data_IF_942389170267
#
_entry.id   IF_942389170267
#
_cell.length_a   1.000
_cell.length_b   1.000
_cell.length_c   1.000
_cell.angle_alpha   90.00
_cell.angle_beta   90.00
_cell.angle_gamma   90.00
#
_symmetry.space_group_name_H-M   'P 1'
#
loop_
_entity.id
_entity.type
_entity.pdbx_description
1 polymer ?
#
# COMPACT_ATOMS: atom_id res chain seq x y z
N UNK A 1 16.17 -15.75 0.44
CA UNK A 1 16.24 -15.45 1.26
C UNK A 1 14.52 -14.39 1.63
N UNK A 2 13.74 -15.26 1.87
CA UNK A 2 12.46 -14.82 1.85
C UNK A 2 11.00 -15.12 3.07
N UNK A 3 11.90 -14.89 4.13
CA UNK A 3 11.25 -15.82 4.98
C UNK A 3 10.14 -15.07 5.60
N UNK A 4 10.64 -13.75 5.76
CA UNK A 4 9.19 -12.72 6.37
C UNK A 4 8.12 -12.28 5.34
N UNK A 5 8.06 -12.87 4.13
CA UNK A 5 6.89 -12.51 3.46
C UNK A 5 5.75 -13.95 3.50
N UNK A 6 6.04 -14.82 3.45
CA UNK A 6 5.77 -15.90 4.04
C UNK A 6 4.66 -16.29 5.88
N UNK A 7 5.34 -15.07 6.18
CA UNK A 7 4.51 -15.14 7.16
C UNK A 7 3.49 -14.64 7.64
N UNK A 8 2.39 -14.95 8.06
CA UNK A 8 0.43 -14.37 8.03
C UNK A 8 0.94 -12.85 8.50
N UNK A 9 0.40 -12.13 7.97
CA UNK A 9 0.31 -10.71 8.19
C UNK A 9 -0.08 -10.21 9.20
N UNK A 10 -1.31 -10.92 9.81
CA UNK A 10 -1.49 -10.70 11.28
C UNK A 10 -0.35 -10.90 12.37
N UNK A 11 0.24 -12.05 11.90
CA UNK A 11 1.54 -12.44 13.28
C UNK A 11 2.44 -11.26 12.72
N UNK A 12 2.88 -10.59 11.78
CA UNK A 12 3.73 -9.43 11.71
C UNK A 12 3.22 -8.52 11.99
N UNK A 13 1.84 -8.22 12.10
CA UNK A 13 0.89 -6.60 12.46
C UNK A 13 0.91 -7.10 13.95
N UNK A 14 0.30 -8.23 14.30
CA UNK A 14 0.51 -8.26 15.99
C UNK A 14 2.00 -8.40 16.20
N UNK A 15 3.47 -8.64 16.05
CA UNK A 15 4.24 -8.76 16.56
C UNK A 15 4.44 -7.23 16.62
N UNK A 16 4.59 -6.27 15.97
CA UNK A 16 4.75 -5.09 15.45
C UNK A 16 4.06 -4.21 16.85
N UNK A 17 3.00 -4.70 16.59
CA UNK A 17 1.93 -4.04 17.99
C UNK A 17 2.68 -4.18 19.31
N UNK A 18 3.12 -5.96 19.36
CA UNK A 18 3.54 -5.89 20.84
C UNK A 18 4.73 -5.28 21.44
N UNK A 19 5.71 -5.57 20.29
CA UNK A 19 6.61 -4.91 20.77
C UNK A 19 6.85 -3.10 20.79
N UNK A 20 6.10 -2.48 20.31
CA UNK A 20 5.74 -1.45 20.26
C UNK A 20 5.40 -0.86 21.98
N UNK A 21 4.09 -1.53 22.22
CA UNK A 21 3.43 -1.43 23.51
C UNK A 21 4.39 -2.15 24.53
N UNK A 22 4.84 -3.14 25.04
CA UNK A 22 6.55 -3.64 25.60
C UNK A 22 7.38 -2.37 25.23
N UNK A 23 7.84 -1.56 24.39
CA UNK A 23 8.75 -0.63 24.47
C UNK A 23 8.05 0.96 25.48
N UNK A 24 6.74 1.01 25.20
CA UNK A 24 6.25 2.08 25.49
C UNK A 24 5.86 1.43 27.29
N UNK A 25 5.84 0.28 27.83
CA UNK A 25 5.55 0.00 28.93
C UNK A 25 7.00 0.16 29.78
N UNK A 26 8.04 -0.47 29.13
CA UNK A 26 9.25 -0.27 29.42
C UNK A 26 9.75 1.45 30.04
N UNK A 27 9.69 2.12 28.61
CA UNK A 27 9.74 3.36 29.08
C UNK A 27 8.77 4.18 30.21
N UNK A 28 7.66 3.81 30.33
CA UNK A 28 6.32 4.28 31.34
C UNK A 28 7.05 3.48 33.00
N UNK A 29 7.70 1.84 32.42
CA UNK A 29 7.90 1.69 34.16
C UNK A 29 9.37 2.06 34.41
N UNK A 30 10.26 2.45 33.51
CA UNK A 30 11.50 2.34 33.77
C UNK A 30 11.14 4.64 34.27
N UNK A 31 10.84 4.96 33.87
CA UNK A 31 10.27 6.22 34.29
C UNK A 31 9.37 6.65 35.64
N UNK A 32 8.69 5.59 36.06
CA UNK A 32 8.57 5.86 37.46
C UNK A 32 8.99 5.21 38.61
N UNK A 33 10.19 3.95 38.29
CA UNK A 33 10.96 3.73 39.04
C UNK A 33 12.01 4.22 39.03
N UNK A 34 12.50 5.17 38.23
CA UNK A 34 13.61 6.00 38.58
C UNK A 34 13.26 7.49 39.03
N UNK A 35 12.06 6.97 39.89
CA UNK A 35 11.48 8.33 40.73
C UNK A 35 11.81 9.48 39.63
N UNK A 36 11.68 9.90 38.36
CA UNK A 36 11.45 11.10 37.20
C UNK A 36 10.17 11.13 37.53
N UNK A 37 9.97 11.88 38.51
CA UNK A 37 8.70 12.59 38.78
C UNK A 37 9.66 14.23 38.51
N UNK A 38 9.26 14.73 37.51
CA UNK A 38 9.64 16.11 37.06
C UNK A 38 9.38 16.81 38.25
N UNK A 39 9.92 17.49 38.71
CA UNK A 39 9.96 18.71 39.53
C UNK A 39 9.30 19.60 38.51
N UNK A 40 8.18 20.17 38.98
CA UNK A 40 7.07 20.83 38.24
C UNK A 40 7.78 22.20 37.57
N UNK A 41 9.17 22.56 37.64
CA UNK A 41 9.78 23.81 37.41
C UNK A 41 10.28 23.19 36.38
N UNK A 42 10.90 22.00 35.74
CA UNK A 42 11.52 21.74 35.00
C UNK A 42 10.99 21.69 33.42
N UNK A 43 9.45 21.88 33.17
CA UNK A 43 8.94 21.15 32.15
C UNK A 43 9.26 21.64 30.74
N UNK A 44 10.24 22.74 30.72
CA UNK A 44 10.33 23.28 28.79
C UNK A 44 10.99 22.70 28.11
N UNK A 45 11.78 21.54 28.75
CA UNK A 45 12.31 20.63 27.50
C UNK A 45 11.67 19.75 27.17
N UNK A 46 10.82 19.35 27.76
CA UNK A 46 10.01 17.99 27.94
C UNK A 46 8.93 17.95 26.71
N UNK A 47 8.19 19.13 26.85
CA UNK A 47 7.43 19.85 25.86
C UNK A 47 7.91 19.97 24.64
N UNK A 48 8.96 20.76 24.43
CA UNK A 48 9.57 20.87 23.17
C UNK A 48 9.90 19.39 22.46
N UNK A 49 10.38 18.47 23.18
CA UNK A 49 10.35 17.28 22.61
C UNK A 49 9.26 16.61 22.15
N UNK A 50 8.15 16.68 22.59
CA UNK A 50 6.99 16.25 22.39
C UNK A 50 6.15 17.07 21.12
N UNK A 51 6.42 17.94 21.04
CA UNK A 51 6.12 19.02 19.98
C UNK A 51 6.91 18.64 19.01
N UNK A 52 8.28 18.29 19.04
CA UNK A 52 8.93 17.41 17.66
C UNK A 52 8.86 16.34 17.21
N UNK A 53 8.66 15.18 17.96
CA UNK A 53 7.88 14.00 18.30
C UNK A 53 6.55 14.05 16.97
N UNK A 54 5.58 15.32 17.21
CA UNK A 54 4.69 15.26 16.75
C UNK A 54 4.45 15.78 15.55
N UNK A 55 5.56 16.62 14.99
CA UNK A 55 5.57 17.27 13.76
C UNK A 55 6.07 15.85 12.92
N UNK A 56 7.44 15.29 13.53
CA UNK A 56 7.76 14.37 12.71
C UNK A 56 6.81 12.99 12.46
N UNK A 57 6.20 12.72 12.51
CA UNK A 57 4.39 12.06 12.92
C UNK A 57 4.11 12.35 11.94
N UNK A 58 3.37 13.65 12.10
CA UNK A 58 2.43 14.17 11.48
C UNK A 58 3.20 14.53 9.93
N UNK A 59 4.51 14.14 9.59
CA UNK A 59 5.07 14.53 8.52
C UNK A 59 5.29 13.07 7.77
N UNK A 60 5.85 12.16 8.71
CA UNK A 60 5.55 10.84 7.83
C UNK A 60 4.54 10.22 7.37
N UNK A 61 3.32 10.51 8.04
CA UNK A 61 1.76 10.43 8.04
C UNK A 61 1.47 11.13 6.29
N UNK A 62 1.80 11.88 6.42
CA UNK A 62 1.46 13.04 5.30
C UNK A 62 2.37 11.93 3.69
N UNK A 63 3.37 11.96 4.39
CA UNK A 63 4.10 11.13 3.11
C UNK A 63 3.27 9.60 2.63
N UNK A 64 2.91 8.76 3.99
CA UNK A 64 2.16 7.41 3.61
C UNK A 64 1.04 7.54 3.07
N UNK A 65 0.14 8.87 3.22
CA UNK A 65 -1.13 9.09 2.91
C UNK A 65 -0.89 9.28 0.67
N UNK A 66 0.15 10.14 0.84
CA UNK A 66 0.37 10.74 -0.43
C UNK A 66 1.23 9.35 -1.51
N UNK A 67 1.93 8.63 -0.24
CA UNK A 67 2.50 7.47 -1.45
C UNK A 67 1.42 6.06 -1.55
N UNK A 68 0.76 6.03 -0.75
CA UNK A 68 -0.73 5.33 -0.98
C UNK A 68 -1.55 5.47 -2.27
N UNK A 69 -2.05 6.68 -1.89
CA UNK A 69 -2.37 7.71 -3.09
C UNK A 69 -2.30 7.39 -4.51
N UNK A 70 -0.29 7.62 -4.88
CA UNK A 70 0.08 7.90 -5.76
C UNK A 70 -0.06 5.68 -6.73
N UNK A 71 0.11 4.85 -5.44
CA UNK A 71 0.28 3.81 -6.21
C UNK A 71 -1.52 3.43 -6.73
N UNK A 72 -2.28 3.84 -6.54
CA UNK A 72 -3.64 3.44 -6.75
C UNK A 72 -3.71 4.16 -8.06
N UNK A 73 -3.45 5.60 -8.34
CA UNK A 73 -3.50 6.58 -9.46
C UNK A 73 -2.73 5.57 -10.44
N UNK A 74 -1.41 5.19 -10.18
CA UNK A 74 -0.69 4.41 -10.95
C UNK A 74 -0.93 3.10 -12.02
N UNK A 75 -2.36 2.19 -11.20
CA UNK A 75 -2.80 1.00 -11.44
C UNK A 75 -3.91 1.09 -12.19
N UNK A 76 -4.85 2.82 -11.71
CA UNK A 76 -5.97 2.88 -12.48
C UNK A 76 -5.37 3.10 -14.01
N UNK A 77 -4.04 4.06 -14.17
CA UNK A 77 -4.37 4.65 -15.74
C UNK A 77 -3.46 3.25 -15.96
N UNK A 78 -2.27 2.60 -15.50
CA UNK A 78 -2.21 1.46 -16.45
C UNK A 78 -3.87 0.51 -17.06
N UNK A 79 -4.48 0.26 -16.30
CA UNK A 79 -5.27 -0.39 -16.65
C UNK A 79 -6.68 0.54 -18.00
N UNK A 80 -6.76 1.52 -17.53
CA UNK A 80 -7.44 2.73 -18.58
C UNK A 80 -6.72 3.00 -19.80
N UNK A 81 -5.28 2.38 -19.90
CA UNK A 81 -4.34 2.46 -21.01
C UNK A 81 -4.56 1.47 -21.59
N UNK A 82 -4.67 -0.07 -21.19
CA UNK A 82 -4.71 -0.87 -21.69
C UNK A 82 -5.93 -1.01 -22.45
N UNK A 83 -6.87 -0.98 -21.34
CA UNK A 83 -8.42 -0.96 -21.90
C UNK A 83 -8.72 -0.12 -23.61
N UNK A 84 -8.07 0.95 -23.80
CA UNK A 84 -7.72 1.78 -24.56
C UNK A 84 -7.27 1.69 -25.79
N UNK A 85 -5.79 0.72 -25.56
CA UNK A 85 -5.01 0.02 -26.52
C UNK A 85 -5.98 -1.40 -26.98
N UNK A 86 -6.62 -1.83 -26.45
CA UNK A 86 -7.68 -3.24 -26.18
C UNK A 86 -8.74 -3.01 -27.73
N UNK A 87 -9.07 -1.84 -26.89
CA UNK A 87 -10.24 -1.13 -28.19
C UNK A 87 -9.84 -0.17 -29.09
N UNK A 88 -8.70 0.30 -29.09
CA UNK A 88 -7.93 0.89 -30.57
C UNK A 88 -7.83 -0.29 -31.58
N UNK A 89 -6.88 -1.64 -30.94
CA UNK A 89 -6.79 -2.95 -31.72
C UNK A 89 -8.03 -3.51 -32.30
N UNK A 90 -9.44 -3.53 -31.34
CA UNK A 90 -10.30 -4.17 -32.31
C UNK A 90 -11.27 -3.26 -33.14
N UNK A 91 -10.88 -2.00 -32.98
CA UNK A 91 -11.43 -0.65 -34.27
C UNK A 91 -10.67 -0.84 -35.57
N UNK A 92 -9.17 -0.96 -35.45
CA UNK A 92 -8.47 -1.20 -36.15
C UNK A 92 -8.60 -2.80 -37.13
N UNK A 93 -9.09 -3.36 -36.20
CA UNK A 93 -8.95 -5.17 -37.07
C UNK A 93 -10.55 -5.15 -37.81
N UNK A 94 -11.40 -4.24 -37.76
CA UNK A 94 -12.38 -3.90 -38.18
C UNK A 94 -12.33 -3.92 -40.24
N UNK A 95 -11.19 -3.43 -40.30
CA UNK A 95 -10.67 -2.90 -41.73
C UNK A 95 -10.19 -4.34 -42.57
N UNK A 96 -9.55 -5.59 -41.98
CA UNK A 96 -9.32 -6.22 -42.49
C UNK A 96 -10.38 -7.27 -43.35
N UNK A 97 -10.08 -8.01 -44.07
CA UNK A 97 -10.50 -8.57 -44.70
C UNK A 97 -11.06 -9.94 -43.70
N UNK A 98 -12.53 -11.22 -44.45
CA UNK A 98 -11.82 -12.76 -43.65
C UNK A 98 -11.32 -13.29 -44.61
N UNK A 99 -10.78 -14.28 -43.86
CA UNK A 99 -11.14 -14.73 -42.35
C UNK A 99 -10.36 -13.77 -41.01
N UNK A 100 -9.46 -12.98 -41.75
CA UNK A 100 -8.23 -12.60 -40.88
C UNK A 100 -8.98 -11.75 -39.65
N UNK A 101 -10.09 -11.14 -40.06
CA UNK A 101 -10.86 -9.99 -38.71
C UNK A 101 -11.18 -11.31 -37.96
N UNK A 102 -12.11 -12.05 -38.29
CA UNK A 102 -12.88 -13.00 -36.93
C UNK A 102 -11.86 -13.60 -36.38
N UNK A 103 -10.91 -14.23 -36.89
CA UNK A 103 -9.58 -14.76 -36.09
C UNK A 103 -9.18 -13.99 -34.76
N UNK A 104 -8.52 -12.78 -35.21
CA UNK A 104 -7.96 -11.71 -34.76
C UNK A 104 -9.06 -11.05 -33.35
N UNK A 105 -10.19 -10.82 -33.75
CA UNK A 105 -11.31 -10.19 -32.92
C UNK A 105 -11.83 -11.08 -31.68
N UNK A 106 -11.08 -12.82 -32.22
CA UNK A 106 -11.78 -14.12 -31.31
C UNK A 106 -10.60 -13.53 -30.14
N UNK A 107 -9.36 -13.57 -30.71
CA UNK A 107 -8.24 -13.73 -29.67
C UNK A 107 -8.22 -12.31 -28.66
N UNK A 108 -8.48 -11.43 -29.21
CA UNK A 108 -8.85 -9.91 -28.52
C UNK A 108 -9.32 -10.16 -27.25
N UNK A 109 -10.84 -10.82 -27.75
CA UNK A 109 -11.83 -11.26 -26.56
C UNK A 109 -11.19 -12.28 -25.89
N UNK A 110 -10.45 -13.16 -26.28
CA UNK A 110 -10.20 -14.26 -25.17
C UNK A 110 -9.24 -14.07 -24.32
N UNK A 111 -8.03 -13.01 -24.58
CA UNK A 111 -7.39 -11.86 -23.92
C UNK A 111 -8.04 -11.44 -22.89
N UNK A 112 -9.04 -10.26 -23.08
CA UNK A 112 -10.15 -9.76 -22.21
C UNK A 112 -10.54 -11.05 -21.49
N UNK A 113 -11.20 -11.75 -21.56
CA UNK A 113 -11.72 -12.89 -20.77
C UNK A 113 -11.04 -13.19 -19.48
N UNK A 114 -9.45 -13.62 -20.15
CA UNK A 114 -8.66 -14.30 -19.06
C UNK A 114 -8.04 -13.07 -18.18
N UNK A 115 -7.52 -11.75 -18.64
CA UNK A 115 -7.56 -10.93 -17.51
C UNK A 115 -8.66 -10.13 -16.86
N UNK A 116 -9.94 -10.59 -17.10
CA UNK A 116 -11.52 -10.13 -16.23
C UNK A 116 -11.44 -11.87 -15.34
N UNK A 117 -11.07 -12.66 -16.37
CA UNK A 117 -11.55 -13.60 -15.17
C UNK A 117 -10.60 -14.68 -14.09
N UNK A 118 -9.23 -14.81 -14.58
CA UNK A 118 -8.58 -15.02 -14.06
C UNK A 118 -7.84 -14.00 -13.34
N UNK A 119 -6.83 -13.18 -13.84
CA UNK A 119 -5.71 -12.06 -13.94
C UNK A 119 -6.51 -11.11 -12.46
N UNK A 120 -7.70 -10.86 -12.04
CA UNK A 120 -8.13 -9.76 -11.56
C UNK A 120 -8.51 -10.89 -10.08
N UNK A 121 -9.55 -11.70 -10.16
CA UNK A 121 -9.68 -12.22 -9.17
C UNK A 121 -8.34 -12.91 -8.28
N UNK A 122 -7.19 -13.38 -8.96
CA UNK A 122 -6.00 -13.54 -8.67
C UNK A 122 -5.41 -12.67 -7.88
N UNK A 123 -5.14 -11.62 -8.40
CA UNK A 123 -4.80 -9.91 -7.78
C UNK A 123 -5.42 -9.66 -6.27
N UNK A 124 -7.28 -10.29 -6.43
CA UNK A 124 -7.68 -9.69 -5.25
C UNK A 124 -7.42 -10.87 -3.77
N UNK A 125 -6.77 -11.88 -4.21
CA UNK A 125 -6.43 -12.81 -3.24
C UNK A 125 -4.58 -12.47 -2.32
#
# INVERSE_FOLDING_TARGET
MLWLYDLNLWFLGSSVVAVSVALAWTVCITARRLNWLIRSEDQGPAGLMHQFIGVLYAVALALLVVRVQGSYAQVEQAVVNEASAVSNLYRHLDGLEEPGRSRLQKLTRQYLDSVIQVEWPDQRN
#
